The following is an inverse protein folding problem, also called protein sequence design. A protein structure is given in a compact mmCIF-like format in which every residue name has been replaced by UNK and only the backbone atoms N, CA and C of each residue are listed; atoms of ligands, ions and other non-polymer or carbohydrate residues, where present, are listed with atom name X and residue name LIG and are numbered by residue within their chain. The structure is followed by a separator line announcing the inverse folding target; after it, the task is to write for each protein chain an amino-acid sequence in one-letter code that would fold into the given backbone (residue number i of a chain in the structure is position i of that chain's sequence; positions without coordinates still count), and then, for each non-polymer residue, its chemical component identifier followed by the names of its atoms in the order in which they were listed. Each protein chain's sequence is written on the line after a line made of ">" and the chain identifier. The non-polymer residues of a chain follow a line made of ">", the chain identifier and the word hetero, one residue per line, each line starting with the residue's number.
data_IF_846810764635
#
_entry.id   IF_846810764635
#
_cell.length_a   1.000
_cell.length_b   1.000
_cell.length_c   1.000
_cell.angle_alpha   90.00
_cell.angle_beta   90.00
_cell.angle_gamma   90.00
#
_symmetry.space_group_name_H-M   'P 1'
#
loop_
_entity.id
_entity.type
_entity.pdbx_description
1 polymer ?
#
# COMPACT_ATOMS: atom_id res chain seq x y z
N UNK A 1 10.05 11.75 3.98
CA UNK A 1 8.86 11.81 3.12
C UNK A 1 9.66 12.03 1.34
N UNK A 2 9.01 11.07 0.74
CA UNK A 2 9.38 11.26 -1.24
C UNK A 2 8.77 12.40 -1.54
N UNK A 3 9.22 13.30 -2.56
CA UNK A 3 8.37 13.93 -3.48
C UNK A 3 6.74 12.90 -4.18
N UNK A 4 5.77 13.64 -4.06
CA UNK A 4 4.51 12.82 -4.87
C UNK A 4 4.53 14.20 -5.72
N UNK A 5 3.89 13.79 -7.02
CA UNK A 5 3.14 15.03 -7.83
C UNK A 5 1.63 13.94 -7.84
N UNK A 6 0.46 14.60 -7.31
CA UNK A 6 -0.97 14.37 -6.97
C UNK A 6 -1.68 15.53 -8.40
N UNK A 7 -2.05 15.00 -9.13
CA UNK A 7 -2.98 15.43 -10.63
C UNK A 7 -4.13 15.25 -10.24
N UNK A 8 -5.48 16.08 -9.73
CA UNK A 8 -7.00 15.99 -9.81
C UNK A 8 -7.18 17.25 -10.52
N UNK A 9 -8.79 16.53 -11.27
CA UNK A 9 -9.64 17.47 -11.91
C UNK A 9 -11.02 17.46 -11.04
N UNK A 10 -11.22 17.00 -10.09
CA UNK A 10 -11.88 16.65 -9.54
C UNK A 10 -12.89 18.03 -8.41
N UNK A 11 -11.45 17.47 -7.43
CA UNK A 11 -11.32 18.51 -6.39
C UNK A 11 -10.32 19.29 -6.35
N UNK A 12 -10.82 20.76 -5.71
CA UNK A 12 -9.99 21.88 -5.75
C UNK A 12 -8.72 21.62 -5.11
N UNK A 13 -7.45 22.23 -5.33
CA UNK A 13 -6.80 21.48 -4.43
C UNK A 13 -6.21 22.75 -3.33
N UNK A 14 -6.70 23.87 -3.19
CA UNK A 14 -6.51 24.58 -1.97
C UNK A 14 -7.57 24.86 -0.78
N UNK A 15 -9.19 24.06 -1.13
CA UNK A 15 -10.02 23.87 -0.43
C UNK A 15 -10.53 22.57 -0.24
N UNK A 16 -9.84 21.60 -0.99
CA UNK A 16 -10.47 20.12 -0.77
C UNK A 16 -8.99 19.55 -0.24
N UNK A 17 -8.72 19.16 -1.53
CA UNK A 17 -6.96 18.24 -1.06
C UNK A 17 -6.05 18.48 -0.13
N UNK A 18 -5.40 19.82 -0.52
CA UNK A 18 -4.54 20.30 1.11
C UNK A 18 -5.24 20.13 2.15
N UNK A 19 -6.38 20.60 2.66
CA UNK A 19 -7.06 19.76 4.05
C UNK A 19 -6.59 19.11 4.37
N UNK A 20 -7.38 17.74 3.00
CA UNK A 20 -7.18 15.76 3.11
C UNK A 20 -5.75 15.53 3.95
N UNK A 21 -4.63 15.94 2.90
CA UNK A 21 -3.62 15.86 2.98
C UNK A 21 -2.58 16.55 4.43
N UNK A 22 -2.94 17.46 5.22
CA UNK A 22 -2.68 18.20 6.28
C UNK A 22 -3.07 17.18 7.28
N UNK A 23 -4.77 16.89 7.33
CA UNK A 23 -5.25 15.80 8.62
C UNK A 23 -4.30 14.60 8.17
N UNK A 24 -3.54 14.10 7.50
CA UNK A 24 -3.17 13.00 7.03
C UNK A 24 -1.42 12.75 7.44
N UNK A 25 -1.27 13.91 7.81
CA UNK A 25 0.12 14.43 8.19
C UNK A 25 1.02 14.63 7.50
N UNK A 26 0.79 14.69 5.82
CA UNK A 26 1.67 15.03 4.66
C UNK A 26 2.37 16.42 5.01
N UNK A 27 3.61 16.33 4.61
CA UNK A 27 4.78 17.24 4.15
C UNK A 27 4.14 17.80 2.79
N UNK A 28 2.86 19.12 2.67
CA UNK A 28 2.58 19.61 1.63
C UNK A 28 3.80 19.88 0.89
N UNK A 29 4.96 20.69 1.24
CA UNK A 29 5.96 20.70 0.77
C UNK A 29 6.39 19.98 -0.46
N UNK A 30 6.34 19.14 -0.26
CA UNK A 30 6.82 17.63 -0.57
C UNK A 30 5.56 16.92 -2.08
N UNK A 31 4.18 17.89 -1.99
CA UNK A 31 3.31 17.95 -2.59
C UNK A 31 3.56 18.62 -3.65
N UNK A 32 3.33 18.54 -5.43
CA UNK A 32 3.09 19.22 -6.60
C UNK A 32 2.03 19.15 -7.12
N UNK A 33 1.26 19.81 -7.82
CA UNK A 33 0.01 20.07 -9.02
C UNK A 33 0.80 20.44 -10.17
N UNK A 34 0.36 20.02 -10.94
CA UNK A 34 0.71 20.53 -12.83
C UNK A 34 -0.44 21.91 -12.75
N UNK A 35 -0.02 22.90 -13.30
CA UNK A 35 -0.95 23.71 -13.54
C UNK A 35 -1.52 23.56 -14.46
N UNK A 36 -2.83 23.91 -14.79
CA UNK A 36 -3.55 23.25 -15.80
C UNK A 36 -4.96 25.26 -15.90
N UNK A 37 -4.40 26.07 -14.88
CA UNK A 37 -5.33 27.51 -15.40
C UNK A 37 -4.46 28.12 -16.84
N UNK A 38 -3.07 28.27 -16.87
CA UNK A 38 -2.51 28.64 -18.10
C UNK A 38 -2.98 28.07 -19.15
N UNK A 39 -3.30 26.67 -19.38
CA UNK A 39 -3.55 26.15 -20.40
C UNK A 39 -4.68 24.60 -20.59
N UNK A 40 -5.63 24.58 -21.51
CA UNK A 40 -6.77 24.04 -21.48
C UNK A 40 -6.08 22.50 -21.75
N UNK A 41 -6.76 21.51 -20.68
CA UNK A 41 -6.88 20.00 -20.83
C UNK A 41 -5.25 19.27 -20.54
N UNK A 42 -4.81 19.12 -19.63
CA UNK A 42 -4.12 18.20 -19.68
C UNK A 42 -4.31 17.01 -19.95
N UNK A 43 -3.70 16.12 -21.04
CA UNK A 43 -3.70 14.38 -21.13
C UNK A 43 -2.53 13.54 -20.72
N UNK A 44 -2.64 12.60 -20.68
CA UNK A 44 -1.93 11.78 -20.39
C UNK A 44 -0.77 11.18 -21.24
N UNK A 45 -0.46 11.84 -22.57
CA UNK A 45 0.03 11.92 -23.48
C UNK A 45 1.13 13.52 -23.18
N UNK A 46 0.61 14.46 -22.93
CA UNK A 46 1.22 15.86 -22.53
C UNK A 46 2.58 15.98 -22.00
N UNK A 47 3.50 16.26 -22.96
CA UNK A 47 5.10 16.40 -22.30
C UNK A 47 5.45 17.30 -21.03
N UNK A 48 3.64 18.29 -20.71
CA UNK A 48 3.79 18.85 -18.97
C UNK A 48 4.07 17.89 -17.91
N UNK A 49 3.39 16.59 -17.91
CA UNK A 49 3.82 15.50 -16.90
C UNK A 49 5.10 15.12 -17.09
N UNK A 50 5.78 15.08 -18.12
CA UNK A 50 7.21 13.85 -18.09
C UNK A 50 7.88 15.60 -17.82
N UNK A 51 7.73 16.62 -17.98
CA UNK A 51 8.69 17.77 -17.89
C UNK A 51 8.40 17.64 -15.74
N UNK A 52 7.49 17.90 -15.79
CA UNK A 52 7.42 17.89 -14.63
C UNK A 52 7.73 16.51 -13.40
N UNK A 53 7.74 15.77 -13.75
CA UNK A 53 8.78 14.66 -13.20
C UNK A 53 10.29 14.71 -13.36
N UNK A 54 10.45 15.46 -14.32
CA UNK A 54 11.79 16.03 -14.43
C UNK A 54 12.74 16.58 -13.66
N UNK A 55 11.76 17.88 -13.16
CA UNK A 55 11.61 19.12 -12.49
C UNK A 55 11.91 18.81 -10.96
N UNK A 56 10.76 18.05 -10.80
CA UNK A 56 10.19 17.69 -9.42
C UNK A 56 10.89 16.62 -8.41
N UNK A 57 11.27 15.69 -9.88
CA UNK A 57 12.09 14.52 -9.52
C UNK A 57 10.58 13.42 -8.06
N UNK A 58 9.97 13.28 -8.43
CA UNK A 58 8.52 12.73 -7.61
C UNK A 58 9.10 10.82 -7.70
N UNK A 59 8.58 10.51 -6.66
CA UNK A 59 8.39 8.78 -6.07
C UNK A 59 7.38 8.37 -6.72
N UNK A 60 6.43 9.18 -6.69
CA UNK A 60 5.08 8.64 -7.36
C UNK A 60 4.17 10.01 -7.72
N UNK A 61 3.59 9.79 -8.68
CA UNK A 61 2.78 10.40 -9.62
C UNK A 61 1.46 9.85 -9.64
N UNK A 62 0.27 10.52 -9.26
CA UNK A 62 -1.11 9.80 -9.20
C UNK A 62 -2.19 11.05 -9.90
N UNK A 63 -2.85 10.25 -10.34
CA UNK A 63 -3.78 10.59 -11.61
C UNK A 63 -5.55 10.53 -11.12
N UNK A 64 -5.60 11.40 -10.57
CA UNK A 64 -7.06 11.31 -10.50
C UNK A 64 -8.53 12.08 -10.52
N UNK A 65 -9.29 11.73 -11.41
CA UNK A 65 -9.47 9.98 -12.53
C UNK A 65 -8.87 10.28 -13.85
N UNK A 66 -8.60 9.30 -13.76
CA UNK A 66 -7.75 9.16 -15.24
C UNK A 66 -8.55 9.28 -16.33
N UNK A 67 -9.88 9.05 -16.39
CA UNK A 67 -10.92 9.29 -17.17
C UNK A 67 -11.12 11.12 -17.78
N UNK A 68 -10.30 11.98 -17.00
CA UNK A 68 -10.67 13.31 -16.97
C UNK A 68 -9.10 14.05 -17.98
N UNK A 69 -8.30 12.94 -17.93
CA UNK A 69 -7.04 12.69 -18.77
C UNK A 69 -6.72 11.73 -20.50
N UNK A 70 -7.74 11.31 -20.32
CA UNK A 70 -7.71 10.44 -21.76
C UNK A 70 -8.01 11.37 -23.14
N UNK A 71 -7.94 12.54 -22.98
CA UNK A 71 -8.51 13.05 -24.13
C UNK A 71 -9.82 13.30 -24.47
N UNK A 72 -10.02 13.45 -25.89
CA UNK A 72 -11.57 12.82 -26.24
C UNK A 72 -12.40 11.76 -26.48
N UNK A 73 -13.36 11.30 -25.94
CA UNK A 73 -13.97 9.91 -26.33
C UNK A 73 -13.55 9.13 -27.48
N UNK A 74 -14.03 9.29 -28.40
CA UNK A 74 -13.06 9.15 -29.60
C UNK A 74 -11.87 8.27 -29.75
N UNK A 75 -10.99 9.30 -29.28
CA UNK A 75 -9.71 8.11 -28.62
C UNK A 75 -9.26 7.06 -28.03
N UNK A 76 -9.89 6.87 -27.40
CA UNK A 76 -9.66 5.48 -26.63
C UNK A 76 -10.34 4.44 -27.46
N UNK A 77 -11.04 4.18 -27.88
CA UNK A 77 -11.92 3.43 -28.40
C UNK A 77 -10.88 2.99 -30.22
N UNK A 78 -10.21 3.80 -29.88
CA UNK A 78 -8.85 2.93 -31.35
C UNK A 78 -7.96 2.24 -30.64
N UNK A 79 -7.99 1.01 -30.90
CA UNK A 79 -7.51 -0.21 -30.51
C UNK A 79 -6.23 0.28 -30.62
N UNK A 80 -5.21 -0.26 -29.46
CA UNK A 80 -4.11 0.26 -29.35
C UNK A 80 -3.61 1.78 -28.79
N UNK A 81 -4.45 2.43 -28.74
CA UNK A 81 -4.20 3.97 -28.35
C UNK A 81 -3.78 3.94 -26.82
N UNK A 82 -5.05 3.71 -26.08
CA UNK A 82 -4.71 3.16 -24.73
C UNK A 82 -3.30 2.24 -24.13
N UNK A 83 -2.65 1.56 -24.87
CA UNK A 83 -1.38 0.59 -24.91
C UNK A 83 -0.59 0.99 -25.29
N UNK A 84 -0.14 1.95 -25.88
CA UNK A 84 0.94 3.58 -26.48
C UNK A 84 0.52 4.08 -24.91
N UNK A 85 -0.37 4.85 -24.28
CA UNK A 85 -0.51 5.74 -23.25
C UNK A 85 0.52 5.13 -22.06
N UNK A 86 0.07 3.21 -21.72
CA UNK A 86 0.32 2.86 -20.97
C UNK A 86 1.85 2.33 -21.04
N UNK A 87 2.08 2.19 -22.18
CA UNK A 87 3.51 1.81 -22.42
C UNK A 87 4.38 3.17 -22.30
N UNK A 88 4.63 4.56 -22.63
CA UNK A 88 4.29 5.83 -22.53
C UNK A 88 5.05 5.78 -21.02
N UNK A 89 3.94 5.88 -20.26
CA UNK A 89 3.96 6.14 -18.92
C UNK A 89 4.56 5.06 -18.05
N UNK A 90 4.85 3.45 -18.63
CA UNK A 90 5.41 3.13 -17.90
C UNK A 90 6.83 3.20 -18.31
N UNK A 91 7.64 3.72 -19.61
CA UNK A 91 8.50 4.27 -19.92
C UNK A 91 9.13 5.44 -19.01
N UNK A 92 8.51 6.30 -18.78
CA UNK A 92 8.50 7.23 -17.75
C UNK A 92 8.72 7.00 -15.99
N UNK A 93 8.25 5.94 -15.78
CA UNK A 93 8.24 5.43 -14.62
C UNK A 93 9.92 4.69 -14.09
N UNK A 94 10.03 3.81 -15.55
CA UNK A 94 11.03 3.22 -15.35
C UNK A 94 12.48 4.35 -15.43
N UNK A 95 12.24 4.85 -16.56
CA UNK A 95 13.40 6.12 -16.63
C UNK A 95 13.79 6.65 -15.55
N UNK A 96 12.26 7.52 -15.12
CA UNK A 96 12.86 8.57 -13.79
C UNK A 96 12.40 8.06 -12.47
N UNK A 97 12.34 6.35 -12.51
CA UNK A 97 13.06 5.97 -11.35
C UNK A 97 11.38 6.42 -10.32
N UNK A 98 10.16 6.35 -10.77
CA UNK A 98 9.08 7.17 -9.98
C UNK A 98 7.89 5.63 -10.00
N UNK A 99 7.01 5.84 -8.96
CA UNK A 99 5.32 4.89 -9.77
C UNK A 99 4.65 5.80 -10.13
N UNK A 100 3.78 5.05 -10.76
CA UNK A 100 2.57 6.38 -11.22
C UNK A 100 1.35 5.18 -11.06
N UNK A 101 0.26 5.92 -10.28
CA UNK A 101 -0.21 5.18 -10.20
C UNK A 101 -1.66 5.98 -10.37
N UNK A 102 -2.58 5.51 -11.24
CA UNK A 102 -3.95 6.10 -12.13
C UNK A 102 -5.05 5.57 -11.31
N UNK A 103 -5.82 6.23 -10.59
CA UNK A 103 -7.30 6.07 -10.33
C UNK A 103 -8.46 6.26 -11.05
N UNK A 104 -8.99 5.20 -11.33
CA UNK A 104 -10.55 5.34 -12.16
C UNK A 104 -11.48 4.84 -11.52
N UNK A 105 -12.62 5.35 -11.59
CA UNK A 105 -14.27 5.39 -10.89
C UNK A 105 -14.78 3.87 -11.90
N UNK A 106 -15.26 3.33 -11.34
CA UNK A 106 -15.99 1.98 -11.93
C UNK A 106 -17.56 2.54 -12.09
N UNK A 107 -17.92 2.50 -13.29
CA UNK A 107 -19.36 2.89 -13.67
C UNK A 107 -20.55 1.94 -12.96
N UNK A 108 -21.65 2.46 -12.53
CA UNK A 108 -22.86 2.53 -12.03
C UNK A 108 -23.19 1.22 -12.72
N UNK A 109 -23.13 0.84 -14.01
CA UNK A 109 -24.16 -0.38 -13.99
C UNK A 109 -24.53 -1.50 -13.90
N UNK A 110 -25.31 -2.00 -13.23
CA UNK A 110 -25.60 -3.52 -12.43
C UNK A 110 -25.77 -3.97 -13.89
N UNK A 111 -25.04 -5.79 -13.78
CA UNK A 111 -25.86 -6.47 -14.24
C UNK A 111 -24.51 -6.87 -15.36
N UNK A 112 -23.32 -6.73 -15.84
CA UNK A 112 -21.85 -7.01 -16.53
C UNK A 112 -21.06 -7.53 -15.47
N UNK A 113 -20.77 -8.68 -15.74
CA UNK A 113 -19.54 -9.59 -15.09
C UNK A 113 -18.75 -8.62 -15.95
N UNK A 114 -17.56 -7.74 -15.18
CA UNK A 114 -16.46 -7.88 -15.93
C UNK A 114 -16.13 -6.30 -15.77
N UNK A 115 -15.48 -6.47 -14.56
CA UNK A 115 -14.29 -5.48 -13.60
C UNK A 115 -13.71 -4.47 -14.97
N UNK A 116 -13.37 -5.06 -16.13
CA UNK A 116 -12.38 -4.73 -16.97
C UNK A 116 -13.21 -3.37 -17.79
N UNK A 117 -14.59 -3.21 -17.84
CA UNK A 117 -15.45 -2.36 -18.90
C UNK A 117 -15.54 -1.27 -18.10
N UNK A 118 -15.26 -1.48 -17.03
CA UNK A 118 -15.36 -0.09 -16.01
C UNK A 118 -14.62 1.46 -16.15
N UNK A 119 -12.75 0.44 -16.55
CA UNK A 119 -12.19 1.88 -17.21
C UNK A 119 -11.88 2.43 -18.23
N UNK A 120 -13.18 2.10 -19.21
CA UNK A 120 -13.31 2.74 -20.35
C UNK A 120 -12.24 2.09 -21.41
N UNK A 121 -11.02 1.00 -21.30
CA UNK A 121 -10.95 -0.08 -22.14
C UNK A 121 -10.17 -1.04 -20.88
N UNK A 122 -10.39 -2.11 -21.69
CA UNK A 122 -10.02 -2.98 -21.51
C UNK A 122 -8.25 -3.09 -21.18
N UNK A 123 -7.43 -2.13 -22.48
CA UNK A 123 -5.90 -2.01 -22.39
C UNK A 123 -5.59 -1.68 -21.39
N UNK A 124 -6.09 -0.58 -20.50
CA UNK A 124 -5.48 0.26 -19.56
C UNK A 124 -5.17 -0.61 -18.50
N UNK A 125 -6.68 -1.61 -18.00
CA UNK A 125 -6.12 -2.97 -17.37
C UNK A 125 -4.94 -3.97 -17.42
N UNK A 126 -5.13 -3.97 -19.01
CA UNK A 126 -3.93 -5.05 -19.54
C UNK A 126 -2.77 -4.83 -19.52
N UNK A 127 -2.73 -3.35 -19.58
CA UNK A 127 -1.15 -2.90 -19.84
C UNK A 127 -0.51 -2.49 -18.19
N UNK A 128 -1.50 -2.12 -16.92
CA UNK A 128 -1.27 -2.02 -15.75
C UNK A 128 -0.06 -3.42 -15.31
N UNK A 129 1.18 -3.21 -14.43
CA UNK A 129 1.58 -4.23 -13.68
C UNK A 129 1.03 -4.55 -12.70
N UNK A 130 0.05 -4.05 -11.58
CA UNK A 130 -0.74 -3.91 -10.58
C UNK A 130 -2.06 -3.03 -10.67
N UNK A 131 -3.30 -4.14 -10.42
CA UNK A 131 -4.54 -3.09 -10.20
C UNK A 131 -5.20 -3.80 -9.22
N UNK A 132 -5.66 -2.85 -8.63
CA UNK A 132 -6.23 -2.46 -7.28
C UNK A 132 -7.72 -2.32 -7.08
N UNK A 133 -8.48 -3.14 -6.45
CA UNK A 133 -10.04 -2.45 -6.43
C UNK A 133 -10.20 -2.34 -5.32
N UNK A 134 -10.62 -1.07 -5.05
CA UNK A 134 -11.58 -0.50 -3.71
C UNK A 134 -13.34 -0.75 -4.07
N UNK A 135 -13.78 -1.62 -3.17
CA UNK A 135 -14.91 -1.66 -2.54
C UNK A 135 -15.18 -1.34 -1.08
N UNK A 136 -16.87 -1.18 -0.99
CA UNK A 136 -17.55 -1.13 0.22
C UNK A 136 -17.60 -2.20 0.65
N UNK A 137 -17.39 -2.88 2.26
CA UNK A 137 -17.65 -3.80 2.97
C UNK A 137 -19.13 -3.66 3.11
N UNK A 138 -19.66 -5.00 2.81
CA UNK A 138 -21.24 -5.38 2.42
C UNK A 138 -22.08 -4.83 3.87
N UNK A 139 -21.23 -5.47 4.83
CA UNK A 139 -21.74 -5.28 6.29
C UNK A 139 -21.61 -4.12 7.49
N UNK A 140 -20.04 -3.65 6.99
CA UNK A 140 -19.91 -2.25 7.98
C UNK A 140 -19.68 -1.11 6.61
N UNK A 141 -20.37 -0.32 6.35
CA UNK A 141 -20.40 0.68 5.47
C UNK A 141 -19.21 1.55 5.53
N UNK A 142 -18.59 1.92 6.80
CA UNK A 142 -17.40 2.44 6.99
C UNK A 142 -16.15 1.87 6.83
N UNK A 143 -16.34 0.79 6.36
CA UNK A 143 -15.20 -0.33 6.12
C UNK A 143 -15.18 -0.48 4.62
N UNK A 144 -13.69 0.08 3.76
CA UNK A 144 -13.58 -0.20 2.79
C UNK A 144 -11.91 -1.84 2.56
N UNK A 145 -12.19 -2.08 1.52
CA UNK A 145 -11.34 -3.47 1.44
C UNK A 145 -10.97 -3.45 -0.38
N UNK A 146 -9.45 -3.15 -0.06
CA UNK A 146 -8.79 -3.22 -0.99
C UNK A 146 -8.43 -4.64 -1.81
N UNK A 147 -8.76 -5.03 -2.47
CA UNK A 147 -8.20 -6.32 -3.86
C UNK A 147 -7.42 -6.42 -4.46
N UNK A 148 -6.56 -7.14 -4.32
CA UNK A 148 -5.31 -6.76 -5.63
C UNK A 148 -6.54 -7.68 -6.82
N UNK A 149 -6.64 -7.59 -8.09
CA UNK A 149 -6.96 -8.17 -9.36
C UNK A 149 -6.08 -8.53 -10.26
N UNK A 150 -4.78 -7.98 -10.18
CA UNK A 150 -4.03 -8.61 -11.03
C UNK A 150 -2.47 -7.69 -10.56
N UNK A 151 -1.21 -8.68 -10.71
CA UNK A 151 -0.54 -8.32 -9.99
C UNK A 151 0.73 -9.46 -10.91
N UNK A 152 1.29 -8.54 -11.75
CA UNK A 152 2.79 -8.83 -12.60
C UNK A 152 4.07 -9.42 -11.82
N UNK A 153 4.07 -8.66 -10.81
CA UNK A 153 5.37 -8.93 -9.79
C UNK A 153 5.13 -9.66 -9.40
N UNK A 154 4.56 -10.28 -8.04
CA UNK A 154 4.33 -11.15 -6.97
C UNK A 154 3.24 -11.65 -6.82
N UNK A 155 3.00 -12.86 -6.33
CA UNK A 155 1.54 -13.31 -6.09
C UNK A 155 0.59 -12.58 -5.22
N UNK A 156 -0.75 -12.91 -6.34
CA UNK A 156 -1.87 -12.00 -5.74
C UNK A 156 -2.50 -12.44 -4.12
N UNK A 157 -1.92 -12.09 -3.17
CA UNK A 157 -2.78 -12.76 -2.08
C UNK A 157 -2.97 -11.60 -1.15
N UNK A 158 -4.07 -11.88 -0.62
CA UNK A 158 -4.71 -11.43 0.63
C UNK A 158 -5.92 -9.54 0.41
N UNK A 159 -6.49 -9.08 1.29
CA UNK A 159 -7.52 -7.86 0.89
C UNK A 159 -6.79 -7.06 2.50
N UNK A 160 -6.95 -5.82 1.80
CA UNK A 160 -6.18 -5.13 3.05
C UNK A 160 -7.77 -4.29 3.25
N UNK A 161 -7.90 -3.88 4.87
CA UNK A 161 -9.17 -3.38 5.21
C UNK A 161 -8.74 -2.15 5.42
N UNK A 162 -9.26 -0.91 5.39
CA UNK A 162 -9.57 0.18 6.40
C UNK A 162 -10.70 0.84 6.16
N UNK A 163 -10.73 1.80 7.16
CA UNK A 163 -12.12 2.55 7.64
C UNK A 163 -11.83 4.36 7.70
N UNK A 164 -12.86 4.57 7.07
CA UNK A 164 -13.10 5.89 6.90
C UNK A 164 -14.09 6.26 7.78
N UNK A 165 -14.16 7.35 8.93
CA UNK A 165 -14.93 7.71 9.75
C UNK A 165 -15.20 9.03 9.80
N UNK A 166 -16.12 9.43 10.49
CA UNK A 166 -15.66 11.26 10.89
C UNK A 166 -15.02 11.40 12.12
N UNK A 167 -15.31 10.78 13.07
CA UNK A 167 -14.69 11.00 14.51
C UNK A 167 -12.88 10.47 14.22
N UNK A 168 -12.67 9.57 13.76
CA UNK A 168 -11.27 8.78 13.66
C UNK A 168 -10.34 9.10 12.40
N UNK A 169 -11.42 9.51 11.51
CA UNK A 169 -10.77 9.75 9.78
C UNK A 169 -10.20 8.03 8.76
N UNK A 170 -9.09 8.61 8.42
CA UNK A 170 -8.99 7.41 7.94
C UNK A 170 -7.72 6.45 8.80
N UNK A 171 -7.90 5.18 8.57
CA UNK A 171 -7.38 4.22 9.52
C UNK A 171 -7.58 2.92 8.92
N UNK A 172 -6.13 2.21 9.01
CA UNK A 172 -5.71 0.83 8.87
C UNK A 172 -6.16 0.15 9.55
N UNK A 173 -7.30 -1.28 9.05
CA UNK A 173 -7.52 -2.21 9.87
C UNK A 173 -6.44 -3.53 9.79
N UNK A 174 -6.60 -4.56 10.81
CA UNK A 174 -5.32 -5.43 10.88
C UNK A 174 -5.95 -6.49 9.20
N UNK A 175 -4.81 -6.59 8.10
CA UNK A 175 -4.75 -7.68 7.47
C UNK A 175 -4.98 -8.78 7.84
N UNK A 176 -5.44 -9.70 7.79
CA UNK A 176 -5.50 -10.61 7.80
C UNK A 176 -4.71 -11.33 6.50
N UNK A 177 -2.95 -10.63 6.50
CA UNK A 177 -2.06 -11.19 5.36
C UNK A 177 -2.02 -12.68 5.18
N UNK A 178 -2.40 -13.46 4.61
CA UNK A 178 -1.89 -14.62 4.11
C UNK A 178 -0.18 -14.54 3.70
N UNK A 179 -0.05 -13.63 3.55
CA UNK A 179 1.28 -13.71 3.28
C UNK A 179 2.58 -13.98 3.96
N UNK A 180 2.96 -14.97 4.10
CA UNK A 180 4.04 -15.25 4.67
C UNK A 180 5.42 -15.00 3.71
N UNK A 181 5.62 -14.12 4.40
CA UNK A 181 7.01 -13.49 4.02
C UNK A 181 7.72 -14.38 3.86
N UNK A 182 8.62 -15.27 2.89
CA UNK A 182 9.54 -16.13 2.95
C UNK A 182 10.84 -15.92 3.46
N UNK A 183 10.57 -14.64 4.57
CA UNK A 183 12.01 -13.84 5.07
C UNK A 183 11.00 -13.92 6.52
N UNK A 184 9.81 -14.31 6.84
CA UNK A 184 9.23 -14.51 8.16
C UNK A 184 9.98 -15.74 8.78
N UNK A 185 11.04 -16.02 9.79
CA UNK A 185 11.58 -16.69 10.43
C UNK A 185 10.50 -18.08 10.59
N UNK A 186 10.34 -19.03 9.44
CA UNK A 186 9.19 -20.21 10.27
C UNK A 186 9.23 -20.02 11.68
N UNK A 187 8.26 -19.24 12.58
CA UNK A 187 8.12 -19.84 14.15
C UNK A 187 8.24 -21.44 13.98
N UNK A 188 9.41 -22.25 14.50
CA UNK A 188 10.07 -23.59 14.60
C UNK A 188 8.41 -23.91 15.31
N UNK A 189 8.37 -25.41 14.75
CA UNK A 189 7.17 -25.81 15.38
C UNK A 189 7.82 -26.47 16.70
N UNK A 190 7.46 -26.29 17.74
CA UNK A 190 8.06 -26.54 18.94
C UNK A 190 7.68 -28.06 19.43
N UNK A 191 8.17 -29.71 19.53
CA UNK A 191 7.49 -30.51 20.00
C UNK A 191 7.73 -30.34 21.74
N UNK A 192 7.98 -29.28 21.97
CA UNK A 192 8.02 -29.50 23.97
C UNK A 192 7.56 -27.41 23.90
N UNK A 193 7.63 -27.29 25.53
CA UNK A 193 7.29 -26.28 26.31
C UNK A 193 8.94 -25.83 26.04
N UNK A 194 9.88 -26.50 26.88
CA UNK A 194 11.11 -26.92 26.92
C UNK A 194 11.64 -25.88 25.53
N UNK A 195 11.63 -26.88 24.17
CA UNK A 195 12.25 -25.97 23.34
C UNK A 195 11.88 -24.74 22.85
N UNK A 196 10.21 -24.41 22.61
CA UNK A 196 9.85 -23.18 22.64
C UNK A 196 10.05 -22.26 23.44
N UNK A 197 10.75 -22.56 25.06
CA UNK A 197 11.25 -21.55 26.03
C UNK A 197 13.33 -20.97 25.62
N UNK A 198 13.40 -22.62 24.83
CA UNK A 198 14.93 -22.41 25.00
C UNK A 198 14.98 -21.14 23.48
N UNK A 199 14.27 -21.37 22.29
CA UNK A 199 14.24 -20.47 21.79
C UNK A 199 13.44 -19.49 21.82
N UNK A 200 12.85 -18.73 23.03
CA UNK A 200 12.17 -17.50 22.94
C UNK A 200 13.55 -16.60 23.55
N UNK A 201 14.12 -17.15 25.22
CA UNK A 201 14.99 -16.96 25.48
C UNK A 201 16.29 -16.25 24.75
N UNK A 202 16.66 -17.29 24.12
CA UNK A 202 18.07 -16.75 22.95
C UNK A 202 17.64 -16.10 22.15
N UNK A 203 16.40 -15.71 21.31
CA UNK A 203 15.88 -14.80 20.55
C UNK A 203 15.50 -13.44 21.63
N UNK A 204 15.39 -13.59 22.94
CA UNK A 204 14.93 -12.72 24.11
C UNK A 204 16.04 -12.05 24.21
N UNK A 205 17.50 -12.59 24.30
CA UNK A 205 19.24 -11.83 24.55
C UNK A 205 19.71 -12.20 23.34
N UNK A 206 19.15 -12.08 22.24
CA UNK A 206 20.41 -12.18 20.72
C UNK A 206 20.72 -10.05 20.94
N UNK A 207 19.67 -9.29 21.20
CA UNK A 207 20.30 -7.96 21.29
C UNK A 207 20.66 -7.72 22.14
N UNK A 208 21.53 -8.35 22.80
CA UNK A 208 21.58 -8.14 24.38
C UNK A 208 21.30 -8.06 25.80
N UNK A 209 21.54 -7.83 27.13
CA UNK A 209 21.03 -8.18 28.66
C UNK A 209 19.72 -7.34 28.57
N UNK A 210 18.51 -8.83 29.21
CA UNK A 210 17.76 -7.72 29.40
C UNK A 210 16.87 -8.53 30.77
N UNK A 211 16.33 -7.85 31.61
CA UNK A 211 15.79 -7.97 33.00
C UNK A 211 15.06 -9.25 32.99
N UNK A 212 15.45 -10.13 34.18
CA UNK A 212 14.76 -11.42 34.07
C UNK A 212 12.96 -11.04 34.21
N UNK A 213 12.82 -10.73 35.13
CA UNK A 213 11.28 -9.67 34.82
C UNK A 213 10.93 -9.85 34.07
N UNK A 214 10.93 -9.31 33.02
CA UNK A 214 10.57 -8.81 31.37
C UNK A 214 11.00 -10.19 31.16
N UNK A 215 11.96 -11.22 31.10
CA UNK A 215 12.20 -12.26 30.18
C UNK A 215 10.70 -13.31 30.89
N UNK A 216 10.28 -13.31 32.15
CA UNK A 216 9.40 -14.03 32.04
C UNK A 216 7.70 -13.57 32.11
N UNK A 217 7.63 -12.58 31.89
CA UNK A 217 6.44 -11.95 31.29
C UNK A 217 6.18 -12.03 30.16
N UNK A 218 7.31 -12.39 29.24
CA UNK A 218 6.96 -12.61 27.73
C UNK A 218 6.71 -14.10 27.81
N UNK A 219 7.63 -14.70 28.62
CA UNK A 219 7.34 -15.92 28.18
C UNK A 219 5.79 -16.20 28.74
N UNK A 220 5.62 -16.05 30.07
CA UNK A 220 4.33 -15.95 30.45
C UNK A 220 3.09 -15.90 29.29
N UNK A 221 3.10 -14.29 28.59
CA UNK A 221 2.00 -14.51 27.62
C UNK A 221 1.98 -15.39 26.37
N UNK A 222 3.45 -16.45 26.40
CA UNK A 222 3.77 -17.38 25.23
C UNK A 222 3.30 -18.76 25.97
N UNK A 223 2.77 -18.49 26.99
CA UNK A 223 1.74 -19.90 27.51
C UNK A 223 3.25 -20.77 28.25
N UNK A 224 4.37 -20.29 28.78
CA UNK A 224 5.27 -21.06 29.23
C UNK A 224 5.64 -20.35 30.83
N UNK A 225 5.38 -21.28 31.90
CA UNK A 225 4.69 -21.39 33.08
C UNK A 225 6.65 -20.92 33.70
N UNK A 226 6.94 -20.27 34.45
CA UNK A 226 8.04 -19.24 35.44
C UNK A 226 8.75 -20.72 35.57
N UNK A 227 8.41 -22.22 36.07
CA UNK A 227 9.42 -23.05 36.20
C UNK A 227 9.67 -23.69 35.05
N UNK A 228 9.25 -23.80 33.81
CA UNK A 228 9.92 -23.93 32.47
C UNK A 228 11.02 -22.99 32.05
N UNK A 229 11.02 -21.82 32.46
CA UNK A 229 11.64 -21.00 32.09
C UNK A 229 12.74 -20.59 32.89
N UNK A 230 12.65 -21.19 33.89
CA UNK A 230 14.41 -21.34 34.62
C UNK A 230 14.79 -22.52 34.66
N UNK A 231 14.45 -23.46 34.55
CA UNK A 231 15.12 -24.75 34.12
C UNK A 231 15.71 -24.80 32.59
N UNK A 232 15.15 -24.53 31.42
CA UNK A 232 15.55 -23.99 30.75
C UNK A 232 16.73 -22.79 30.69
N UNK A 233 16.85 -21.80 31.41
CA UNK A 233 17.36 -21.11 31.96
C UNK A 233 18.45 -22.19 32.28
N UNK A 234 18.88 -22.70 33.41
CA UNK A 234 19.88 -23.43 33.36
C UNK A 234 20.53 -24.57 32.47
N UNK A 235 19.66 -24.82 31.82
CA UNK A 235 20.01 -25.87 30.67
C UNK A 235 21.02 -24.80 29.48
N UNK A 236 20.43 -23.98 29.09
CA UNK A 236 20.98 -22.75 28.44
C UNK A 236 22.52 -21.97 28.95
N UNK A 237 22.77 -22.55 30.27
CA UNK A 237 23.76 -21.30 30.89
C UNK A 237 23.51 -20.23 31.12
N UNK A 238 22.70 -19.81 31.00
CA UNK A 238 22.02 -18.49 30.78
C UNK A 238 22.62 -17.64 32.39
N UNK A 239 23.28 -16.91 33.09
CA UNK A 239 23.82 -16.14 34.59
C UNK A 239 22.87 -15.37 34.61
N UNK A 240 22.00 -15.03 35.46
CA UNK A 240 21.58 -13.61 36.11
C UNK A 240 22.81 -12.61 36.93
N UNK A 241 22.74 -11.51 36.61
CA UNK A 241 23.81 -10.58 37.71
C UNK A 241 22.77 -9.10 38.36
N UNK A 242 23.02 -9.25 38.88
CA UNK A 242 22.87 -7.53 39.54
C UNK A 242 23.45 -6.53 38.81
N UNK A 243 22.85 -5.66 38.09
CA UNK A 243 23.73 -4.49 37.77
C UNK A 243 23.15 -3.43 38.48
#
# INVERSE_FOLDING_TARGET
>A
PQRVIYQCSEDGVSDTIKPRLERCGADCRKVAFINEETYSGLTLDDERIRQAIIEFRPRLVVIDPIQAYLGSDSDLQIAGRARKLMQRLGMWASVYDCAIVLIGHLNKKEGTKGLYRSLGSIDVVAAARSVLQVERDQKDTDIRIVRQIKNSLAPSDGEIRFSITAEMGFQWLECKSTFVSSEQPKVPEFESKTEKAAYLIKKLLSDGDMRAREIYMRMKDEGISRRTAENTKKELGIRSYRK
#
